data_IF_854316381241
#
_entry.id   IF_854316381241
#
_cell.length_a   1.000
_cell.length_b   1.000
_cell.length_c   1.000
_cell.angle_alpha   90.00
_cell.angle_beta   90.00
_cell.angle_gamma   90.00
#
_symmetry.space_group_name_H-M   'P 1'
#
loop_
_entity.id
_entity.type
_entity.pdbx_description
1 polymer ?
#
# COMPACT_ATOMS: atom_id res chain seq x y z
N UNK A 1 13.38 -1.37 12.75
CA UNK A 1 14.54 -0.51 12.94
C UNK A 1 13.93 0.83 14.19
N UNK A 2 14.97 0.75 14.94
CA UNK A 2 15.01 1.21 16.15
C UNK A 2 15.08 2.68 15.84
N UNK A 3 13.53 3.72 15.62
CA UNK A 3 13.44 4.48 15.64
C UNK A 3 14.00 5.45 16.67
N UNK A 4 14.98 6.55 16.93
CA UNK A 4 14.94 7.48 18.35
C UNK A 4 13.94 8.17 18.80
N UNK A 5 13.76 8.21 20.12
CA UNK A 5 13.07 8.69 20.76
C UNK A 5 12.46 9.82 20.68
N UNK A 6 11.06 10.22 20.69
CA UNK A 6 10.63 11.31 19.79
C UNK A 6 10.86 13.27 20.53
N UNK A 7 11.92 12.66 21.64
CA UNK A 7 12.12 14.19 22.20
C UNK A 7 13.21 14.72 22.11
N UNK A 8 14.35 14.45 21.12
CA UNK A 8 15.62 14.80 21.28
C UNK A 8 16.10 15.97 19.95
N UNK A 9 15.50 16.15 18.74
CA UNK A 9 15.64 16.89 17.90
C UNK A 9 14.79 18.58 17.86
N UNK A 10 15.73 18.97 18.22
CA UNK A 10 14.94 20.74 17.70
C UNK A 10 14.88 21.54 16.97
N UNK A 11 13.49 20.96 16.13
CA UNK A 11 13.05 21.46 14.62
C UNK A 11 13.53 23.17 14.48
N UNK A 12 14.40 23.32 13.67
CA UNK A 12 14.86 24.58 13.05
C UNK A 12 13.26 25.35 12.71
N UNK A 13 12.87 26.72 12.33
CA UNK A 13 12.34 27.47 11.55
C UNK A 13 12.04 26.61 10.48
N UNK A 14 13.32 26.55 9.43
CA UNK A 14 13.87 25.89 8.31
C UNK A 14 13.40 24.99 7.86
N UNK A 15 13.34 24.17 9.14
CA UNK A 15 13.19 22.34 8.68
C UNK A 15 11.79 22.01 8.20
N UNK A 16 10.81 23.01 9.44
CA UNK A 16 9.27 22.69 9.34
C UNK A 16 9.19 23.47 7.45
N UNK A 17 9.94 24.22 7.29
CA UNK A 17 9.10 24.89 5.96
C UNK A 17 10.02 23.70 4.69
N UNK A 18 10.76 23.13 5.11
CA UNK A 18 11.62 22.46 3.90
C UNK A 18 10.44 21.26 3.58
N UNK A 19 10.13 20.72 4.81
CA UNK A 19 9.07 19.48 4.97
C UNK A 19 8.14 19.93 4.36
N UNK A 20 7.05 20.64 4.57
CA UNK A 20 6.08 21.26 4.05
C UNK A 20 5.90 21.50 2.79
N UNK A 21 6.79 21.92 1.98
CA UNK A 21 7.48 21.85 0.58
C UNK A 21 7.66 21.08 0.14
N UNK A 22 8.46 19.99 0.92
CA UNK A 22 8.49 18.91 0.12
C UNK A 22 7.37 18.08 -0.10
N UNK A 23 6.70 17.85 1.04
CA UNK A 23 5.50 16.89 1.24
C UNK A 23 4.20 18.06 -0.11
N UNK A 24 4.43 18.84 -0.45
CA UNK A 24 3.63 19.92 -1.11
C UNK A 24 4.01 19.21 -2.62
N UNK A 25 5.16 19.48 -2.43
CA UNK A 25 5.33 18.34 -4.29
C UNK A 25 5.01 17.03 -4.19
N UNK A 26 5.50 16.55 -3.05
CA UNK A 26 4.96 15.03 -3.57
C UNK A 26 3.37 14.90 -3.61
N UNK A 27 2.72 15.99 -3.08
CA UNK A 27 1.09 15.76 -3.35
C UNK A 27 0.23 16.22 -4.39
N UNK A 28 1.69 16.79 -5.33
CA UNK A 28 0.78 17.87 -6.47
C UNK A 28 1.33 16.48 -7.59
N UNK A 29 2.53 15.75 -7.47
CA UNK A 29 3.17 14.71 -8.48
C UNK A 29 2.52 14.02 -8.55
N UNK A 30 1.45 13.09 -7.04
CA UNK A 30 1.25 12.24 -6.64
C UNK A 30 -0.94 12.90 -7.40
N UNK A 31 -1.11 14.45 -7.38
CA UNK A 31 -2.17 13.88 -7.68
C UNK A 31 -1.88 13.97 -9.38
N UNK A 32 -0.88 14.91 -9.81
CA UNK A 32 -1.43 14.72 -11.47
C UNK A 32 -0.91 13.57 -12.23
N UNK A 33 -0.07 12.48 -11.37
CA UNK A 33 -0.18 11.21 -11.60
C UNK A 33 -1.89 10.07 -11.48
N UNK A 34 -2.35 10.76 -10.69
CA UNK A 34 -3.96 10.50 -10.53
C UNK A 34 -4.79 10.44 -11.85
N UNK A 35 -4.82 11.78 -12.28
CA UNK A 35 -5.62 12.57 -13.45
C UNK A 35 -4.85 11.55 -14.55
N UNK A 36 -3.51 11.58 -14.42
CA UNK A 36 -3.11 10.59 -15.41
C UNK A 36 -3.60 8.84 -16.03
N UNK A 37 -3.56 8.32 -14.50
CA UNK A 37 -4.34 7.30 -14.17
C UNK A 37 -5.71 7.31 -14.78
N UNK A 38 -6.25 8.15 -14.46
CA UNK A 38 -7.69 8.36 -15.01
C UNK A 38 -7.42 8.05 -16.45
N UNK A 39 -7.10 8.90 -17.14
CA UNK A 39 -6.93 9.50 -18.73
C UNK A 39 -6.68 7.85 -19.22
N UNK A 40 -5.36 7.35 -18.75
CA UNK A 40 -5.05 5.61 -19.40
C UNK A 40 -6.62 4.66 -18.55
N UNK A 41 -7.57 5.34 -18.34
CA UNK A 41 -8.64 4.33 -17.84
C UNK A 41 -9.72 4.46 -18.94
N UNK A 42 -9.96 6.01 -19.27
CA UNK A 42 -10.72 6.46 -20.00
C UNK A 42 -10.50 6.52 -21.44
N UNK A 43 -9.34 5.39 -21.86
CA UNK A 43 -9.26 4.69 -23.23
C UNK A 43 -8.58 5.92 -24.13
N UNK A 44 -8.09 7.25 -24.02
CA UNK A 44 -7.80 7.91 -24.87
C UNK A 44 -7.78 9.45 -25.07
N UNK A 45 -7.53 9.97 -25.53
CA UNK A 45 -7.55 11.86 -25.55
C UNK A 45 -8.91 12.18 -25.87
N UNK A 46 -9.70 11.83 -26.67
CA UNK A 46 -10.65 12.05 -27.08
C UNK A 46 -12.15 11.44 -25.98
N UNK A 47 -11.79 9.98 -25.75
CA UNK A 47 -12.37 10.05 -24.64
C UNK A 47 -12.29 10.38 -23.00
N UNK A 48 -10.84 11.16 -22.58
CA UNK A 48 -10.53 11.67 -21.86
C UNK A 48 -11.51 13.37 -21.80
N UNK A 49 -11.07 13.72 -22.93
CA UNK A 49 -12.11 14.88 -22.85
C UNK A 49 -13.64 15.14 -22.65
N UNK A 50 -14.38 13.98 -23.47
CA UNK A 50 -15.75 13.57 -23.34
C UNK A 50 -15.48 13.55 -21.72
N UNK A 51 -15.15 13.14 -20.86
CA UNK A 51 -15.06 12.42 -20.11
C UNK A 51 -15.32 14.12 -18.44
N UNK A 52 -14.15 14.28 -18.81
CA UNK A 52 -13.98 15.87 -17.87
C UNK A 52 -14.94 17.27 -18.73
N UNK A 53 -15.32 16.79 -19.99
CA UNK A 53 -16.41 18.08 -20.46
C UNK A 53 -17.99 17.93 -20.50
N UNK A 54 -18.02 16.37 -20.41
CA UNK A 54 -19.73 16.45 -20.72
C UNK A 54 -20.05 15.52 -19.97
N UNK A 55 -19.69 14.25 -19.09
CA UNK A 55 -19.86 13.63 -17.33
C UNK A 55 -19.85 13.94 -16.59
N UNK A 56 -18.65 14.73 -16.19
CA UNK A 56 -19.07 15.11 -14.99
C UNK A 56 -19.04 17.23 -14.68
N UNK A 57 -19.10 17.25 -13.53
CA UNK A 57 -19.74 18.51 -13.34
C UNK A 57 -18.35 19.32 -12.36
N UNK A 58 -18.67 20.58 -12.44
CA UNK A 58 -17.37 21.70 -12.01
C UNK A 58 -17.43 20.77 -10.25
N UNK A 59 -18.92 20.44 -9.70
CA UNK A 59 -18.92 19.72 -8.26
C UNK A 59 -18.18 18.85 -7.99
N UNK A 60 -18.07 17.94 -8.94
CA UNK A 60 -17.56 16.70 -8.91
C UNK A 60 -15.65 16.75 -8.94
N UNK A 61 -15.42 17.60 -9.82
CA UNK A 61 -13.72 17.94 -9.91
C UNK A 61 -13.42 18.56 -8.82
N UNK A 62 -13.86 19.96 -8.28
CA UNK A 62 -14.32 19.66 -6.82
C UNK A 62 -13.96 19.22 -5.38
N UNK A 63 -15.25 18.03 -5.52
CA UNK A 63 -14.81 17.23 -4.80
C UNK A 63 -13.66 16.18 -4.14
N UNK A 64 -13.21 15.60 -5.69
CA UNK A 64 -12.29 14.96 -5.82
C UNK A 64 -10.76 15.48 -5.48
N UNK A 65 -10.74 17.11 -5.63
CA UNK A 65 -9.85 18.13 -5.42
C UNK A 65 -9.64 17.80 -3.60
N UNK A 66 -10.74 18.31 -3.31
CA UNK A 66 -11.17 18.87 -2.07
C UNK A 66 -10.70 17.25 -1.11
N UNK A 67 -10.93 16.01 -1.39
CA UNK A 67 -10.59 14.73 -0.92
C UNK A 67 -9.22 14.35 -1.39
N UNK A 68 -8.48 14.66 -2.46
CA UNK A 68 -6.83 14.50 -2.10
C UNK A 68 -6.09 14.96 -0.99
N UNK A 69 -7.17 16.59 -0.89
CA UNK A 69 -6.06 17.54 -0.64
C UNK A 69 -6.31 17.04 1.46
N UNK A 70 -7.59 16.07 1.61
CA UNK A 70 -7.84 16.19 2.97
C UNK A 70 -7.20 14.63 3.34
N UNK A 71 -6.64 13.74 2.32
CA UNK A 71 -5.85 12.73 2.23
C UNK A 71 -4.51 12.81 2.84
N UNK A 72 -4.13 13.76 1.89
CA UNK A 72 -2.51 14.68 1.54
C UNK A 72 -2.26 15.27 3.30
N UNK A 73 -3.45 16.13 3.68
CA UNK A 73 -3.16 16.40 4.95
C UNK A 73 -3.61 16.18 6.20
N UNK A 74 -4.42 14.79 5.95
CA UNK A 74 -4.36 13.41 7.21
C UNK A 74 -2.91 12.89 7.35
N UNK A 75 -2.48 12.78 6.06
CA UNK A 75 -1.33 12.07 5.98
C UNK A 75 0.14 12.36 6.47
N UNK A 76 0.09 13.96 6.31
CA UNK A 76 0.94 15.06 6.70
C UNK A 76 0.77 15.21 7.95
N UNK A 77 -0.06 15.25 8.74
CA UNK A 77 -0.44 15.64 10.60
C UNK A 77 -0.44 14.34 11.21
N UNK A 78 -0.54 12.90 10.53
CA UNK A 78 0.17 12.03 10.67
C UNK A 78 1.47 11.64 11.43
N UNK A 79 2.03 11.92 9.79
CA UNK A 79 3.38 11.90 10.09
C UNK A 79 4.40 12.78 11.03
N UNK A 80 3.46 14.24 11.36
CA UNK A 80 4.11 14.79 11.70
C UNK A 80 3.50 14.92 13.55
N UNK A 81 2.87 14.11 13.59
CA UNK A 81 2.61 13.55 15.42
C UNK A 81 3.74 12.43 15.59
N UNK A 82 2.98 11.09 14.98
CA UNK A 82 3.89 10.24 14.96
C UNK A 82 5.41 10.06 14.59
N UNK A 83 5.79 10.21 14.00
CA UNK A 83 7.09 9.74 12.82
C UNK A 83 7.55 11.41 12.23
N UNK A 84 7.64 12.66 13.44
CA UNK A 84 8.39 13.99 12.96
C UNK A 84 9.72 13.82 12.19
N UNK A 85 10.79 12.58 12.58
CA UNK A 85 12.11 12.70 12.15
C UNK A 85 11.90 12.14 10.95
N UNK A 86 11.32 11.20 10.63
CA UNK A 86 11.21 10.96 9.15
C UNK A 86 10.49 11.46 7.86
N UNK A 87 9.73 12.69 8.45
CA UNK A 87 9.66 14.26 7.68
C UNK A 87 11.03 14.61 7.17
N UNK A 88 11.60 14.74 8.27
CA UNK A 88 13.23 15.11 7.73
C UNK A 88 13.80 14.77 6.61
N UNK A 89 13.73 13.28 6.23
CA UNK A 89 13.78 12.71 5.01
C UNK A 89 13.51 12.51 3.87
N UNK A 90 13.36 13.57 2.81
CA UNK A 90 12.52 13.25 1.74
C UNK A 90 12.29 12.18 0.90
N UNK A 91 13.35 11.18 0.65
CA UNK A 91 13.20 9.99 0.28
C UNK A 91 12.08 9.01 1.37
N UNK A 92 11.88 9.07 1.94
CA UNK A 92 10.98 8.61 3.00
C UNK A 92 9.62 8.88 3.11
N UNK A 93 9.18 10.14 2.43
CA UNK A 93 8.10 10.82 2.01
C UNK A 93 8.10 10.24 0.68
N UNK A 94 8.45 10.08 -0.23
CA UNK A 94 8.38 9.73 -1.58
C UNK A 94 8.13 8.07 -1.56
N UNK A 95 8.79 7.14 -0.54
CA UNK A 95 8.68 5.85 -0.67
C UNK A 95 6.90 5.73 -0.53
N UNK A 96 6.60 6.50 0.58
CA UNK A 96 4.82 6.47 0.74
C UNK A 96 4.40 6.69 -0.33
N UNK A 97 4.39 7.73 -1.07
CA UNK A 97 3.60 8.43 -2.08
C UNK A 97 3.61 7.56 -3.40
N UNK A 98 5.24 7.27 -3.22
CA UNK A 98 5.41 5.47 -4.64
C UNK A 98 4.49 4.17 -4.46
N UNK A 99 4.67 3.82 -3.48
CA UNK A 99 3.60 2.63 -2.56
C UNK A 99 2.46 3.02 -2.99
N UNK A 100 1.56 4.12 -2.95
CA UNK A 100 0.39 4.75 -2.39
C UNK A 100 -0.26 4.83 -4.28
N UNK A 101 0.66 5.54 -4.94
CA UNK A 101 0.77 5.05 -6.33
C UNK A 101 0.89 4.21 -7.29
N UNK A 102 1.66 3.01 -7.16
CA UNK A 102 2.03 2.20 -8.01
C UNK A 102 0.75 1.00 -7.08
N UNK A 103 0.24 1.06 -6.08
CA UNK A 103 -0.92 0.12 -5.74
C UNK A 103 -2.48 0.86 -6.02
N UNK A 104 -2.20 1.66 -6.68
CA UNK A 104 -3.65 2.91 -7.14
C UNK A 104 -3.42 2.14 -8.62
N UNK A 105 -2.63 2.07 -9.23
CA UNK A 105 -1.83 1.68 -10.87
C UNK A 105 -2.50 0.09 -11.15
N UNK A 106 -2.01 -0.36 -9.90
CA UNK A 106 -2.30 -1.87 -10.26
C UNK A 106 -3.96 -2.26 -9.66
N UNK A 107 -4.40 -1.25 -8.77
CA UNK A 107 -5.68 -1.62 -8.24
C UNK A 107 -6.89 -1.26 -9.39
N UNK A 108 -6.55 -0.13 -10.25
CA UNK A 108 -7.76 0.11 -10.79
C UNK A 108 -7.24 -0.88 -12.33
N UNK A 109 -6.40 -1.18 -12.67
CA UNK A 109 -5.97 -2.04 -13.72
C UNK A 109 -6.42 -3.65 -13.45
N UNK A 110 -6.38 -3.89 -12.23
CA UNK A 110 -6.71 -5.17 -12.06
C UNK A 110 -8.46 -5.31 -11.67
N UNK A 111 -8.96 -4.06 -11.14
CA UNK A 111 -9.84 -3.72 -10.81
C UNK A 111 -10.96 -3.77 -12.50
N UNK A 112 -10.46 -2.96 -13.39
CA UNK A 112 -10.94 -2.81 -15.02
C UNK A 112 -11.08 -4.36 -16.03
N UNK A 113 -9.81 -5.10 -15.50
CA UNK A 113 -9.94 -6.02 -16.32
C UNK A 113 -9.90 -7.64 -15.44
N UNK A 114 -9.88 -7.90 -14.59
CA UNK A 114 -10.18 -8.73 -13.86
C UNK A 114 -11.83 -8.80 -12.75
N UNK A 115 -11.27 -7.90 -11.87
CA UNK A 115 -12.94 -7.26 -10.95
C UNK A 115 -12.36 -7.06 -9.69
N UNK A 116 -13.14 -6.33 -9.48
CA UNK A 116 -13.41 -5.35 -8.18
C UNK A 116 -12.66 -6.63 -7.12
N UNK A 117 -13.07 -7.79 -6.64
CA UNK A 117 -12.81 -8.22 -5.44
C UNK A 117 -11.37 -9.19 -6.01
N UNK A 118 -10.68 -8.63 -7.10
CA UNK A 118 -9.11 -9.44 -7.72
C UNK A 118 -8.72 -8.04 -7.16
N UNK A 119 -8.85 -6.87 -6.53
CA UNK A 119 -7.83 -6.12 -6.63
C UNK A 119 -6.81 -6.18 -5.34
N UNK A 120 -5.67 -6.12 -5.65
CA UNK A 120 -4.68 -6.33 -4.77
C UNK A 120 -4.24 -5.66 -3.03
N UNK A 121 -5.40 -4.88 -2.76
CA UNK A 121 -5.36 -4.11 -1.40
C UNK A 121 -4.99 -4.21 -0.60
N UNK A 122 -4.71 -5.12 -0.52
CA UNK A 122 -3.35 -5.55 1.09
C UNK A 122 -2.16 -4.60 0.81
N UNK A 123 -1.62 -4.88 -0.67
CA UNK A 123 -0.11 -4.90 -1.60
C UNK A 123 0.58 -3.60 -0.48
N UNK A 124 -0.90 -2.11 -0.61
CA UNK A 124 0.00 -1.01 0.22
C UNK A 124 0.54 -1.27 1.26
N UNK A 125 -0.79 -1.61 1.97
CA UNK A 125 -0.82 -1.73 4.07
C UNK A 125 0.41 -2.94 3.97
N UNK A 126 1.02 -3.55 3.40
CA UNK A 126 1.76 -5.09 3.31
C UNK A 126 3.24 -3.98 3.20
N UNK A 127 3.42 -3.56 2.09
CA UNK A 127 4.78 -2.88 1.66
C UNK A 127 5.29 -1.87 2.55
N UNK A 128 3.81 -1.10 3.42
CA UNK A 128 4.41 -0.08 4.24
C UNK A 128 4.80 -0.87 5.96
N UNK A 129 3.99 -1.74 6.18
CA UNK A 129 4.31 -2.83 7.14
C UNK A 129 5.78 -3.22 6.96
N UNK A 130 6.46 -3.73 5.98
CA UNK A 130 7.70 -4.23 5.83
C UNK A 130 8.50 -2.80 5.77
N UNK A 131 8.54 -1.62 5.00
CA UNK A 131 9.75 -0.60 5.07
C UNK A 131 9.47 -0.13 6.07
N UNK A 132 8.52 0.48 6.96
CA UNK A 132 8.46 1.89 7.95
C UNK A 132 7.86 0.86 9.31
N UNK A 133 6.97 0.55 8.96
CA UNK A 133 6.21 0.19 10.79
C UNK A 133 4.86 -0.19 10.48
N UNK A 134 4.54 -0.93 11.23
CA UNK A 134 2.43 -1.48 12.00
C UNK A 134 1.77 -0.62 11.79
N UNK A 135 1.82 0.48 12.84
CA UNK A 135 1.18 1.86 12.98
C UNK A 135 1.00 2.65 11.71
N UNK A 136 2.35 2.66 10.72
CA UNK A 136 2.06 3.59 9.79
C UNK A 136 1.27 2.83 8.67
N UNK A 137 2.02 1.22 8.42
CA UNK A 137 0.38 0.52 7.62
C UNK A 137 -0.89 0.74 7.42
N UNK A 138 -1.31 0.36 8.87
CA UNK A 138 -2.51 0.69 9.23
C UNK A 138 -3.06 2.15 8.50
N UNK A 139 -2.82 3.27 9.35
CA UNK A 139 -3.10 4.43 8.82
C UNK A 139 -3.06 4.39 7.19
N UNK A 140 -2.03 4.11 6.76
CA UNK A 140 -1.92 5.04 5.14
C UNK A 140 -2.36 4.00 4.55
N UNK A 141 -2.86 2.40 5.09
CA UNK A 141 -3.90 1.23 4.31
C UNK A 141 -5.08 1.80 4.32
N UNK A 142 -5.53 2.48 5.53
CA UNK A 142 -7.06 3.00 5.88
C UNK A 142 -7.09 4.06 4.62
N UNK A 143 -6.35 5.20 4.70
CA UNK A 143 -6.23 6.16 3.55
C UNK A 143 -5.95 5.69 2.31
N UNK A 144 -5.15 4.96 1.82
CA UNK A 144 -5.27 4.06 0.42
C UNK A 144 -6.63 3.47 -0.22
N UNK A 145 -6.68 2.88 1.11
CA UNK A 145 -8.40 2.19 0.46
C UNK A 145 -9.25 3.47 0.25
N UNK A 146 -9.41 4.52 1.10
CA UNK A 146 -10.07 5.81 1.19
C UNK A 146 -9.80 6.53 -0.62
N UNK A 147 -8.90 6.38 -0.81
CA UNK A 147 -8.61 7.18 -2.30
C UNK A 147 -8.88 6.08 -3.45
N UNK A 148 -9.37 4.76 -3.51
CA UNK A 148 -9.28 3.79 -3.85
C UNK A 148 -11.20 4.09 -4.34
N UNK A 149 -12.01 3.84 -2.95
CA UNK A 149 -12.99 4.66 -2.83
C UNK A 149 -13.63 5.66 -3.95
N UNK A 150 -12.68 6.75 -3.62
CA UNK A 150 -12.81 8.38 -4.45
C UNK A 150 -12.45 7.67 -5.84
N UNK A 151 -11.92 7.25 -6.46
CA UNK A 151 -11.41 6.73 -7.89
C UNK A 151 -12.09 6.18 -7.77
N UNK A 152 -13.47 5.04 -7.41
CA UNK A 152 -13.81 4.19 -7.92
C UNK A 152 -15.45 4.86 -7.64
N UNK A 153 -16.20 5.96 -7.19
CA UNK A 153 -17.01 6.76 -6.78
C UNK A 153 -16.82 7.78 -8.17
N UNK A 154 -15.51 8.47 -8.37
CA UNK A 154 -15.46 9.67 -9.42
C UNK A 154 -14.97 8.76 -11.25
N UNK A 155 -14.63 7.24 -10.94
CA UNK A 155 -14.46 7.18 -12.64
C UNK A 155 -15.77 6.04 -13.37
N UNK A 156 -15.92 5.07 -12.07
CA UNK A 156 -17.11 4.67 -11.92
C UNK A 156 -18.51 4.99 -12.02
N UNK A 157 -19.70 4.88 -13.01
CA UNK A 157 -20.75 5.75 -13.17
C UNK A 157 -21.76 4.39 -12.96
N UNK A 158 -21.65 3.49 -13.19
CA UNK A 158 -22.19 1.93 -12.96
C UNK A 158 -22.43 1.32 -12.00
N UNK A 159 -21.02 1.66 -10.58
CA UNK A 159 -21.19 1.28 -9.37
C UNK A 159 -22.16 2.28 -8.58
N UNK A 160 -23.21 1.24 -7.85
CA UNK A 160 -23.94 1.99 -6.97
C UNK A 160 -23.37 2.43 -5.64
N UNK A 161 -23.90 3.64 -5.28
CA UNK A 161 -23.14 3.97 -3.74
C UNK A 161 -23.11 3.05 -3.10
N UNK A 162 -23.98 1.86 -2.69
CA UNK A 162 -23.76 0.80 -2.09
C UNK A 162 -22.48 -0.06 -2.25
N UNK A 163 -22.71 -0.38 -3.98
CA UNK A 163 -21.55 -1.23 -3.99
C UNK A 163 -19.88 -0.76 -3.47
N UNK A 164 -20.03 0.81 -3.93
CA UNK A 164 -18.59 1.55 -3.72
C UNK A 164 -18.07 1.09 -1.93
N UNK A 165 -19.56 1.62 -1.05
CA UNK A 165 -18.88 1.43 0.25
C UNK A 165 -18.65 0.14 0.85
N UNK A 166 -19.66 -1.06 0.23
CA UNK A 166 -19.16 -2.31 1.12
C UNK A 166 -17.85 -2.79 0.07
N UNK A 167 -17.04 -1.84 -0.92
CA UNK A 167 -16.01 -3.01 -1.49
C UNK A 167 -14.70 -1.46 -0.76
N UNK A 168 -15.26 -0.65 -0.08
CA UNK A 168 -14.11 0.21 0.77
C UNK A 168 -14.17 -0.85 1.73
N UNK A 169 -15.23 -1.32 3.00
CA UNK A 169 -15.22 -2.42 3.89
C UNK A 169 -14.24 -3.59 3.83
N UNK A 170 -14.92 -3.84 2.76
CA UNK A 170 -13.71 -5.50 2.34
C UNK A 170 -12.58 -5.21 2.31
N UNK A 171 -11.71 -3.81 1.43
CA UNK A 171 -10.55 -3.26 1.60
C UNK A 171 -9.73 -2.84 2.86
N UNK A 172 -10.91 -2.29 3.60
CA UNK A 172 -9.89 -2.05 4.29
C UNK A 172 -10.42 -3.51 6.00
N UNK A 173 -10.94 -4.08 5.93
CA UNK A 173 -10.73 -5.31 6.95
C UNK A 173 -9.78 -6.36 6.08
N UNK A 174 -9.74 -6.57 4.88
CA UNK A 174 -8.81 -7.34 4.57
C UNK A 174 -7.07 -6.72 4.51
N UNK A 175 -7.36 -4.92 4.57
CA UNK A 175 -5.68 -4.88 4.89
C UNK A 175 -5.18 -4.95 6.39
N UNK A 176 -6.38 -4.65 6.89
CA UNK A 176 -5.60 -5.00 8.72
C UNK A 176 -5.68 -6.04 8.60
N UNK A 177 -6.49 -7.34 8.40
CA UNK A 177 -6.00 -8.88 8.63
C UNK A 177 -4.88 -9.30 7.95
N UNK A 178 -4.32 -8.47 6.52
CA UNK A 178 -3.37 -8.82 5.95
C UNK A 178 -2.24 -8.11 6.89
N UNK A 179 -2.31 -6.64 8.06
CA UNK A 179 -0.84 -6.42 8.57
C UNK A 179 -1.07 -7.19 9.50
N UNK A 180 -1.98 -8.05 10.23
CA UNK A 180 -1.71 -8.80 11.78
C UNK A 180 -1.54 -10.19 11.15
N UNK A 181 -1.65 -10.88 10.59
CA UNK A 181 -1.20 -11.64 9.20
C UNK A 181 0.34 -12.31 9.64
N UNK A 182 1.09 -10.71 8.90
CA UNK A 182 2.18 -11.00 7.61
C UNK A 182 3.22 -10.07 9.43
N UNK A 183 2.51 -9.48 10.44
CA UNK A 183 3.25 -9.12 10.80
C UNK A 183 4.39 -10.04 11.96
N UNK A 184 5.68 -9.73 11.91
CA UNK A 184 6.23 -10.23 12.89
C UNK A 184 7.10 -12.13 11.97
N UNK A 185 6.83 -12.06 11.08
CA UNK A 185 7.01 -12.74 10.14
C UNK A 185 8.61 -12.63 9.58
N UNK A 186 9.42 -13.31 9.91
CA UNK A 186 10.78 -13.41 9.66
C UNK A 186 11.16 -14.00 8.24
N UNK A 187 10.34 -14.34 7.68
CA UNK A 187 10.56 -15.59 6.58
C UNK A 187 9.64 -15.17 5.45
N UNK A 188 10.33 -14.95 4.07
CA UNK A 188 9.81 -15.10 2.42
C UNK A 188 8.75 -16.46 2.39
N UNK A 189 8.92 -17.15 2.47
CA UNK A 189 8.18 -18.87 2.27
C UNK A 189 7.00 -18.60 3.04
N UNK A 190 7.20 -18.17 4.44
CA UNK A 190 5.80 -17.93 5.60
C UNK A 190 4.79 -17.28 5.22
N UNK A 191 5.39 -16.10 4.65
CA UNK A 191 4.60 -14.62 4.21
C UNK A 191 3.73 -15.09 3.17
N UNK A 192 4.39 -16.08 2.09
CA UNK A 192 3.62 -16.56 0.58
C UNK A 192 2.33 -17.14 1.37
N UNK A 193 2.56 -18.43 2.51
CA UNK A 193 1.76 -18.84 2.55
C UNK A 193 0.53 -18.22 3.00
N UNK A 194 0.96 -17.27 4.13
CA UNK A 194 0.35 -16.63 4.75
C UNK A 194 -0.99 -15.98 3.58
N UNK A 195 -0.25 -15.49 2.44
CA UNK A 195 -0.87 -14.56 1.72
C UNK A 195 -2.62 -15.73 0.82
N UNK A 196 -2.32 -17.16 1.25
CA UNK A 196 -3.82 -17.94 0.98
C UNK A 196 -4.22 -17.55 1.91
N UNK A 197 -4.40 -17.10 3.61
CA UNK A 197 -5.16 -16.78 4.50
C UNK A 197 -6.01 -15.23 3.90
N UNK A 198 -4.81 -14.37 3.47
CA UNK A 198 -5.59 -12.83 3.22
C UNK A 198 -6.29 -12.83 2.20
N UNK A 199 -6.83 -13.86 1.45
CA UNK A 199 -7.70 -14.11 0.45
C UNK A 199 -8.97 -14.24 1.19
N UNK A 200 -9.39 -14.64 2.54
CA UNK A 200 -10.33 -15.04 3.18
C UNK A 200 -11.30 -13.66 3.28
N UNK A 201 -11.06 -12.79 3.96
CA UNK A 201 -11.59 -11.52 4.47
C UNK A 201 -12.24 -11.36 3.23
N UNK A 202 -11.88 -11.09 1.85
CA UNK A 202 -12.39 -10.44 0.75
C UNK A 202 -13.28 -11.61 0.31
N UNK A 203 -12.94 -13.06 0.57
CA UNK A 203 -14.29 -14.23 -0.01
C UNK A 203 -15.18 -13.86 1.28
N UNK A 204 -15.10 -14.11 2.05
CA UNK A 204 -16.22 -14.08 3.06
C UNK A 204 -17.08 -12.78 2.92
N UNK A 205 -16.90 -11.73 2.82
CA UNK A 205 -17.42 -10.64 3.00
C UNK A 205 -18.33 -10.20 1.46
N UNK A 206 -17.17 -10.70 0.05
CA UNK A 206 -17.53 -10.70 -1.26
C UNK A 206 -19.01 -11.70 -0.98
N UNK A 207 -18.76 -12.92 -0.82
CA UNK A 207 -19.93 -14.02 -0.39
C UNK A 207 -21.18 -13.01 0.29
N UNK A 208 -21.18 -12.96 1.28
CA UNK A 208 -22.28 -12.31 1.90
C UNK A 208 -22.58 -11.11 1.23
N UNK A 209 -22.22 -10.66 0.44
CA UNK A 209 -22.73 -9.25 -0.04
C UNK A 209 -23.43 -9.22 -1.41
N UNK A 210 -22.66 -10.54 -2.17
CA UNK A 210 -23.52 -10.79 -3.65
C UNK A 210 -24.29 -12.09 -3.45
N UNK A 211 -24.61 -12.24 -2.02
CA UNK A 211 -25.53 -13.60 -1.98
C UNK A 211 -27.24 -13.34 -2.33
N UNK A 212 -27.33 -14.21 -3.47
CA UNK A 212 -28.74 -14.15 -3.23
C UNK A 212 -29.83 -15.29 -3.93
N UNK A 213 -31.05 -15.67 -3.71
CA UNK A 213 -31.61 -16.83 -4.12
C UNK A 213 -31.14 -17.54 -4.99
N UNK A 214 -31.24 -16.85 -6.28
CA UNK A 214 -30.97 -17.06 -7.38
C UNK A 214 -29.56 -17.21 -8.25
N UNK A 215 -28.61 -17.36 -7.18
CA UNK A 215 -27.06 -17.27 -7.52
C UNK A 215 -26.21 -18.51 -7.81
N UNK A 216 -25.90 -18.92 -9.65
CA UNK A 216 -25.49 -20.01 -9.96
C UNK A 216 -24.29 -20.68 -9.16
N UNK A 217 -23.92 -21.83 -9.54
CA UNK A 217 -22.76 -22.23 -9.38
C UNK A 217 -21.80 -21.51 -9.49
N UNK A 218 -21.71 -20.78 -11.35
CA UNK A 218 -20.78 -20.63 -11.70
C UNK A 218 -20.24 -19.06 -11.14
N UNK A 219 -21.46 -18.41 -10.60
CA UNK A 219 -21.34 -16.83 -10.12
C UNK A 219 -20.47 -17.06 -8.52
N UNK A 220 -21.02 -17.77 -7.79
CA UNK A 220 -20.26 -18.58 -6.44
C UNK A 220 -18.53 -18.53 -6.37
N UNK A 221 -18.45 -19.41 -8.03
CA UNK A 221 -17.16 -19.97 -8.19
C UNK A 221 -16.19 -18.81 -8.34
N UNK A 222 -16.41 -17.73 -9.18
CA UNK A 222 -15.99 -16.50 -10.00
C UNK A 222 -15.96 -15.61 -8.49
N UNK A 223 -16.67 -15.69 -7.53
CA UNK A 223 -16.52 -14.70 -6.33
C UNK A 223 -15.35 -15.32 -5.47
N UNK A 224 -15.42 -16.49 -5.22
CA UNK A 224 -14.24 -17.10 -4.66
C UNK A 224 -12.72 -16.55 -5.28
N UNK A 225 -12.73 -17.24 -6.83
CA UNK A 225 -11.73 -16.80 -7.61
C UNK A 225 -11.04 -15.51 -7.56
N UNK A 226 -12.32 -14.53 -7.55
CA UNK A 226 -11.28 -12.52 -7.54
C UNK A 226 -10.72 -12.64 -6.81
N UNK A 227 -11.86 -13.42 -5.62
CA UNK A 227 -11.72 -12.54 -4.18
C UNK A 227 -10.26 -13.71 -3.96
N UNK A 228 -10.12 -14.84 -3.98
CA UNK A 228 -8.64 -15.30 -3.61
C UNK A 228 -7.29 -15.05 -4.59
N UNK A 229 -7.63 -14.34 -6.22
CA UNK A 229 -6.88 -13.38 -6.40
C UNK A 229 -5.95 -12.15 -5.96
N UNK A 230 -7.43 -11.35 -5.64
CA UNK A 230 -6.77 -10.64 -4.94
C UNK A 230 -6.28 -10.82 -3.41
N UNK A 231 -5.99 -11.63 -2.37
CA UNK A 231 -5.53 -12.07 -1.48
C UNK A 231 -3.83 -12.33 -1.82
N UNK A 232 -3.54 -13.57 -2.81
CA UNK A 232 -2.53 -13.48 -3.26
C UNK A 232 -1.87 -13.10 -3.84
N UNK A 233 -2.32 -12.08 -5.33
CA UNK A 233 -1.54 -11.04 -6.11
C UNK A 233 -1.01 -9.69 -4.86
N UNK A 234 -2.27 -9.13 -4.09
CA UNK A 234 -1.47 -8.79 -3.17
C UNK A 234 -0.27 -9.01 -2.75
N UNK A 235 -0.01 -10.07 -2.13
CA UNK A 235 1.46 -10.94 -1.37
C UNK A 235 2.79 -11.20 -2.47
N UNK A 236 2.48 -11.37 -3.78
CA UNK A 236 2.94 -11.73 -4.99
C UNK A 236 3.53 -10.27 -5.40
N UNK A 237 3.02 -9.18 -5.53
CA UNK A 237 3.02 -8.16 -6.11
C UNK A 237 4.10 -7.18 -4.51
N UNK A 238 3.75 -7.59 -3.26
CA UNK A 238 4.52 -7.03 -2.39
C UNK A 238 6.03 -7.80 -2.37
N UNK A 239 5.96 -9.17 -2.69
CA UNK A 239 7.44 -10.18 -2.70
C UNK A 239 8.10 -9.78 -3.96
N UNK A 240 7.53 -9.07 -4.90
CA UNK A 240 8.60 -9.05 -6.37
C UNK A 240 8.79 -7.36 -6.18
N UNK A 241 8.45 -6.38 -5.64
CA UNK A 241 8.72 -5.22 -5.30
C UNK A 241 9.56 -5.05 -4.43
N UNK A 242 9.12 -5.76 -3.47
CA UNK A 242 10.11 -5.26 -1.96
C UNK A 242 11.66 -5.12 -2.21
N UNK A 243 12.12 -5.90 -2.84
CA UNK A 243 13.42 -5.86 -3.27
C UNK A 243 14.33 -5.03 -3.81
N UNK A 244 13.13 -4.17 -4.54
CA UNK A 244 13.69 -3.28 -5.24
C UNK A 244 13.77 -1.50 -4.81
N UNK A 245 12.74 -1.51 -3.84
CA UNK A 245 12.71 -0.76 -2.74
C UNK A 245 13.64 -0.85 -1.63
N UNK A 246 13.61 -1.84 -1.46
CA UNK A 246 15.55 -2.25 -0.33
C UNK A 246 16.19 -1.32 -1.11
N UNK A 247 16.77 -1.98 -2.42
CA UNK A 247 17.62 -1.64 -3.56
C UNK A 247 17.77 0.12 -3.67
N UNK A 248 16.60 0.75 -3.98
CA UNK A 248 16.51 2.38 -4.59
C UNK A 248 16.73 3.00 -3.52
N UNK A 249 16.46 3.23 -2.05
CA UNK A 249 16.10 3.34 -1.21
C UNK A 249 17.05 3.22 0.14
N UNK A 250 17.78 1.66 -0.15
CA UNK A 250 18.59 1.50 0.62
C UNK A 250 18.28 1.36 1.67
N UNK A 251 16.82 1.05 1.92
CA UNK A 251 16.30 0.27 3.24
C UNK A 251 16.76 -1.01 3.68
N UNK A 252 16.79 -1.09 4.72
CA UNK A 252 16.90 -2.21 6.02
C UNK A 252 15.75 -3.25 6.10
N UNK A 253 15.12 -3.98 5.27
CA UNK A 253 13.89 -4.83 6.21
C UNK A 253 14.13 -5.83 6.83
N UNK A 254 13.39 -6.40 7.94
CA UNK A 254 13.45 -7.61 8.54
C UNK A 254 14.36 -8.79 7.60
N UNK A 255 13.65 -9.11 6.63
CA UNK A 255 13.82 -9.98 5.77
C UNK A 255 15.46 -10.15 5.00
N UNK A 256 15.85 -8.53 4.39
CA UNK A 256 17.38 -8.20 4.12
C UNK A 256 18.36 -8.48 5.11
N UNK A 257 18.11 -7.96 6.83
CA UNK A 257 18.76 -8.33 8.06
C UNK A 257 18.94 -9.79 8.24
N UNK A 258 17.63 -10.53 8.25
CA UNK A 258 18.22 -12.59 8.04
C UNK A 258 18.42 -12.97 6.69
N UNK A 259 18.75 -12.29 5.78
CA UNK A 259 19.83 -12.83 4.80
C UNK A 259 21.17 -12.33 4.74
N UNK A 260 21.27 -11.45 5.60
CA UNK A 260 22.78 -10.56 5.60
C UNK A 260 23.25 -11.75 6.90
N UNK A 261 22.62 -11.85 8.15
CA UNK A 261 22.91 -12.71 9.27
C UNK A 261 22.86 -14.40 9.45
N UNK A 262 22.50 -14.81 8.16
CA UNK A 262 22.44 -16.34 7.40
C UNK A 262 23.70 -16.61 7.66
N UNK A 263 23.86 -17.65 8.56
CA UNK A 263 25.05 -18.65 9.04
C UNK A 263 24.94 -19.35 7.61
N UNK A 264 24.55 -19.50 6.65
CA UNK A 264 24.82 -20.41 5.22
C UNK A 264 25.58 -19.20 4.50
N UNK A 265 25.57 -17.90 4.50
CA UNK A 265 26.12 -17.07 3.83
C UNK A 265 27.62 -17.33 3.64
N UNK A 266 28.61 -16.77 2.64
CA UNK A 266 29.98 -17.18 2.22
C UNK A 266 30.46 -16.60 3.35
N UNK A 267 30.76 -15.34 3.52
CA UNK A 267 30.84 -14.75 4.35
C UNK A 267 30.69 -15.00 6.00
N UNK A 268 30.07 -15.32 6.68
CA UNK A 268 29.60 -15.88 7.94
C UNK A 268 30.40 -17.18 8.19
N UNK A 269 30.24 -17.95 6.93
CA UNK A 269 31.19 -19.46 7.11
C UNK A 269 32.23 -19.01 6.72
N UNK A 270 32.97 -18.06 6.35
CA UNK A 270 34.54 -18.16 6.39
C UNK A 270 35.10 -17.37 7.52
N UNK A 271 34.48 -16.38 8.15
CA UNK A 271 34.24 -15.92 9.62
C UNK A 271 34.11 -17.12 10.21
N UNK A 272 33.80 -17.99 10.66
CA UNK A 272 33.41 -18.98 11.54
C UNK A 272 34.76 -19.90 11.26
N UNK A 273 35.07 -20.56 10.21
CA UNK A 273 36.17 -20.79 9.45
C UNK A 273 37.41 -20.60 10.28
N UNK A 274 38.27 -18.96 9.74
CA UNK A 274 38.69 -18.35 10.02
C UNK A 274 39.17 -17.28 11.62
N UNK A 275 37.72 -17.41 11.73
CA UNK A 275 38.05 -16.65 13.28
C UNK A 275 36.80 -16.68 14.57
N UNK A 276 36.67 -18.19 14.56
CA UNK A 276 35.22 -18.17 15.66
C UNK A 276 35.49 -17.88 17.07
N UNK A 277 36.23 -17.46 17.68
CA UNK A 277 36.43 -16.80 18.46
C UNK A 277 35.72 -15.48 18.57
N UNK A 278 36.45 -14.70 17.39
CA UNK A 278 35.57 -13.33 17.24
C UNK A 278 34.27 -13.48 16.44
N UNK A 279 33.66 -14.75 15.99
CA UNK A 279 32.53 -14.69 15.41
C UNK A 279 31.59 -14.74 16.70
N UNK A 280 31.45 -15.83 18.04
CA UNK A 280 31.74 -15.77 18.91
C UNK A 280 30.90 -14.73 20.23
N UNK A 281 32.13 -13.61 20.21
CA UNK A 281 32.07 -12.55 20.65
C UNK A 281 30.91 -11.52 19.84
N UNK A 282 30.89 -11.22 18.27
CA UNK A 282 29.71 -11.04 18.21
C UNK A 282 28.87 -11.27 17.96
N UNK A 283 28.59 -12.13 18.13
CA UNK A 283 26.81 -12.71 18.40
C UNK A 283 26.43 -13.00 20.09
N UNK A 284 27.58 -12.33 21.10
CA UNK A 284 26.82 -12.20 22.71
C UNK A 284 26.84 -10.66 22.55
N UNK A 285 27.20 -9.86 21.77
CA UNK A 285 27.19 -8.22 21.80
C UNK A 285 25.80 -7.97 21.35
#
# INVERSE_FOLDING_TARGET
>A
MYLPNKKDIPWKKKDYVLTILQFFIYALVFAGLMVGLIFLNAGGASEFVKFFTTEKTIRDYFYLCAFIVIICASLYLYLFCEFRDFLLQGKNIAVIFIIMQLSLAISIVMGKYVGIYARPVAFCSLLILLLVNKRTAIFVGFLFNLLVFVVDIFTNQSLSAVQATVSLVICSCTSIFAIYLVDGVGSRIRVFVRGFFISLPVIALALLVEFKPEMTLNDFFMIVLHGFMGGMTSVLFMMAILPVFEAVFNMLTNYRLAEITDHKSKLIKRMIETAPGTFNHSMVV
#
